data_IF_037048012717
#
_entry.id   IF_037048012717
#
_cell.length_a   1.000
_cell.length_b   1.000
_cell.length_c   1.000
_cell.angle_alpha   90.00
_cell.angle_beta   90.00
_cell.angle_gamma   90.00
#
_symmetry.space_group_name_H-M   'P 1'
#
loop_
_entity.id
_entity.type
_entity.pdbx_description
1 polymer ?
#
# COMPACT_ATOMS: atom_id res chain seq x y z
N UNK A 1 -43.01 2.29 -15.21
CA UNK A 1 -43.16 2.19 -14.32
C UNK A 1 -41.58 2.40 -13.20
N UNK A 2 -41.70 3.91 -12.52
CA UNK A 2 -40.75 4.53 -11.86
C UNK A 2 -39.59 3.38 -11.07
N UNK A 3 -38.65 3.00 -11.41
CA UNK A 3 -37.67 2.38 -11.08
C UNK A 3 -36.74 3.20 -10.29
N UNK A 4 -36.94 3.81 -9.67
CA UNK A 4 -36.07 4.39 -8.08
C UNK A 4 -35.34 3.32 -7.64
N UNK A 5 -34.10 2.99 -8.09
CA UNK A 5 -33.34 1.90 -7.25
C UNK A 5 -32.39 2.87 -6.32
N UNK A 6 -32.72 2.78 -5.21
CA UNK A 6 -31.93 3.69 -3.84
C UNK A 6 -30.09 3.18 -4.23
N UNK A 7 -29.76 4.38 -4.60
CA UNK A 7 -28.47 3.80 -5.06
C UNK A 7 -28.01 3.22 -3.50
N UNK A 8 -27.66 2.47 -3.31
CA UNK A 8 -26.54 1.69 -2.21
C UNK A 8 -25.66 2.41 -1.87
N UNK A 9 -25.47 3.55 -1.41
CA UNK A 9 -24.78 4.40 -0.80
C UNK A 9 -23.43 3.07 -0.13
N UNK A 10 -23.11 2.67 -0.52
CA UNK A 10 -21.75 1.92 0.06
C UNK A 10 -21.23 2.32 0.42
N UNK A 11 -20.43 3.10 1.84
CA UNK A 11 -19.40 3.58 2.58
C UNK A 11 -18.27 3.63 1.59
N UNK A 12 -17.36 4.64 1.60
CA UNK A 12 -16.40 4.78 0.56
C UNK A 12 -15.57 4.71 1.61
N UNK A 13 -14.78 3.24 1.31
CA UNK A 13 -13.44 2.82 1.89
C UNK A 13 -13.12 1.75 0.87
N UNK A 14 -13.04 1.77 0.16
CA UNK A 14 -12.82 0.89 -1.44
C UNK A 14 -11.93 1.78 -2.17
N UNK A 15 -11.56 2.96 -2.26
CA UNK A 15 -11.07 3.96 -3.23
C UNK A 15 -9.40 4.26 -2.91
N UNK A 16 -8.63 3.07 -3.27
CA UNK A 16 -7.21 3.12 -3.54
C UNK A 16 -7.55 3.07 -5.18
N UNK A 17 -8.11 2.31 -5.77
CA UNK A 17 -8.06 2.57 -7.21
C UNK A 17 -9.23 2.78 -7.70
N UNK A 18 -9.61 3.95 -8.69
CA UNK A 18 -10.44 4.77 -9.34
C UNK A 18 -11.03 5.59 -9.40
N UNK A 19 -10.76 6.85 -8.61
CA UNK A 19 -11.74 8.31 -8.84
C UNK A 19 -11.50 8.35 -10.14
N UNK A 20 -11.43 7.41 -11.35
CA UNK A 20 -11.56 7.86 -13.00
C UNK A 20 -11.81 6.53 -13.51
N UNK A 21 -11.98 5.33 -12.81
CA UNK A 21 -12.88 3.89 -13.42
C UNK A 21 -13.84 4.44 -14.13
N UNK A 22 -13.82 3.46 -15.87
CA UNK A 22 -14.79 3.47 -16.30
C UNK A 22 -16.02 2.60 -16.13
N UNK A 23 -17.08 2.75 -15.59
CA UNK A 23 -18.09 1.70 -15.66
C UNK A 23 -18.16 1.17 -17.22
N UNK A 24 -18.03 -0.42 -17.08
CA UNK A 24 -18.15 -0.99 -18.49
C UNK A 24 -19.75 -1.50 -18.96
N UNK A 25 -19.79 -1.92 -17.27
CA UNK A 25 -21.35 -2.77 -17.42
C UNK A 25 -21.85 -2.30 -16.06
N UNK A 26 -23.37 -2.17 -16.19
CA UNK A 26 -24.22 -1.96 -15.07
C UNK A 26 -25.66 -1.79 -15.18
N UNK A 27 -26.22 -3.37 -15.05
CA UNK A 27 -28.07 -3.80 -14.76
C UNK A 27 -28.00 -4.34 -13.96
N UNK A 28 -29.40 -4.50 -13.62
CA UNK A 28 -30.06 -5.50 -11.92
C UNK A 28 -28.81 -5.25 -11.39
N UNK A 29 -28.20 -4.31 -10.71
CA UNK A 29 -27.59 -4.52 -9.38
C UNK A 29 -26.25 -4.93 -9.41
N UNK A 30 -25.82 -5.43 -11.08
CA UNK A 30 -24.26 -6.13 -10.85
C UNK A 30 -23.57 -4.88 -11.88
N UNK A 31 -22.29 -4.68 -11.31
CA UNK A 31 -21.75 -3.55 -11.95
C UNK A 31 -20.69 -4.25 -12.38
N UNK A 32 -19.31 -3.75 -13.14
CA UNK A 32 -18.46 -4.00 -13.76
C UNK A 32 -17.68 -2.54 -14.08
N UNK A 33 -16.75 -2.55 -13.77
CA UNK A 33 -15.62 -1.45 -13.47
C UNK A 33 -14.15 -1.65 -14.10
N UNK A 34 -13.80 -1.02 -14.67
CA UNK A 34 -12.57 -1.12 -15.44
C UNK A 34 -11.41 0.22 -15.17
N UNK A 35 -11.04 -0.38 -14.55
CA UNK A 35 -9.43 1.12 -13.88
C UNK A 35 -8.30 0.37 -14.41
N UNK A 36 -7.27 1.44 -13.46
CA UNK A 36 -5.61 1.27 -13.60
C UNK A 36 -5.45 2.88 -13.90
N UNK A 37 -3.97 2.67 -14.28
CA UNK A 37 -3.35 3.63 -14.75
C UNK A 37 -2.54 3.14 -15.76
N UNK A 38 -2.08 4.55 -16.94
CA UNK A 38 -0.28 4.45 -17.44
C UNK A 38 0.52 5.04 -16.80
N UNK A 39 1.82 5.34 -16.39
CA UNK A 39 2.42 5.81 -15.69
C UNK A 39 3.53 5.98 -15.96
N UNK A 40 3.89 6.88 -16.64
CA UNK A 40 4.97 7.41 -17.41
C UNK A 40 6.53 7.90 -15.93
N UNK A 41 7.54 7.08 -15.95
CA UNK A 41 8.34 7.20 -14.54
C UNK A 41 9.55 7.50 -15.13
N UNK A 42 10.06 8.83 -14.87
CA UNK A 42 11.98 8.44 -15.16
C UNK A 42 12.62 8.77 -14.21
N UNK A 43 13.48 8.27 -13.11
CA UNK A 43 14.39 7.74 -12.07
C UNK A 43 15.69 8.44 -12.98
N UNK A 44 16.18 8.91 -11.93
CA UNK A 44 17.60 9.71 -11.94
C UNK A 44 18.64 9.93 -11.00
N UNK A 45 19.54 8.74 -11.05
CA UNK A 45 20.77 8.60 -9.72
C UNK A 45 22.28 9.13 -10.43
N UNK A 46 22.91 10.03 -9.87
CA UNK A 46 24.25 10.37 -10.24
C UNK A 46 24.40 10.73 -11.95
N UNK A 47 22.86 11.41 -12.39
CA UNK A 47 22.91 11.85 -13.63
C UNK A 47 22.35 10.40 -14.44
N UNK A 48 21.98 9.58 -14.00
CA UNK A 48 22.08 8.37 -14.91
C UNK A 48 20.66 7.46 -14.65
N UNK A 49 19.81 7.93 -15.92
CA UNK A 49 18.32 7.85 -16.58
C UNK A 49 18.00 6.01 -16.39
N UNK A 50 17.05 5.91 -15.33
CA UNK A 50 16.38 4.67 -15.35
C UNK A 50 14.69 4.94 -16.14
N UNK A 51 14.28 4.00 -16.94
CA UNK A 51 13.03 3.81 -16.91
C UNK A 51 12.09 3.28 -15.79
N UNK A 52 11.00 3.98 -15.01
CA UNK A 52 10.06 3.19 -14.03
C UNK A 52 8.76 2.91 -14.45
N UNK A 53 8.37 3.30 -15.70
CA UNK A 53 6.85 3.51 -16.14
C UNK A 53 6.58 2.26 -16.33
N UNK A 54 5.23 2.19 -16.09
CA UNK A 54 4.70 0.69 -15.46
C UNK A 54 2.93 1.49 -15.97
N UNK A 55 2.34 0.14 -16.45
CA UNK A 55 0.65 0.63 -16.53
C UNK A 55 0.18 -0.68 -15.54
N UNK A 56 -1.12 -0.52 -14.86
CA UNK A 56 -2.12 -0.75 -14.18
C UNK A 56 -2.99 -1.20 -14.94
N UNK A 57 -3.86 -2.41 -15.48
CA UNK A 57 -5.17 -2.48 -15.27
C UNK A 57 -5.65 -2.99 -14.12
N UNK A 58 -7.13 -2.77 -13.81
CA UNK A 58 -7.81 -3.46 -12.39
C UNK A 58 -9.26 -3.86 -13.65
N UNK A 59 -10.11 -4.96 -12.71
CA UNK A 59 -11.57 -5.11 -13.02
C UNK A 59 -12.23 -4.99 -11.82
N UNK A 60 -12.98 -4.58 -11.12
CA UNK A 60 -14.02 -4.75 -10.19
C UNK A 60 -15.39 -5.10 -10.81
N UNK A 61 -15.73 -6.02 -10.30
CA UNK A 61 -17.05 -6.76 -10.32
C UNK A 61 -18.17 -6.69 -8.80
N UNK A 62 -19.19 -6.15 -8.92
CA UNK A 62 -19.58 -6.34 -7.55
C UNK A 62 -20.93 -6.45 -7.89
N UNK A 63 -21.70 -7.82 -6.98
CA UNK A 63 -23.04 -7.78 -7.49
C UNK A 63 -24.13 -7.63 -6.05
N UNK A 64 -25.09 -7.10 -6.47
CA UNK A 64 -26.19 -6.87 -5.03
C UNK A 64 -26.32 -8.25 -4.79
N UNK A 65 -26.49 -8.59 -3.65
CA UNK A 65 -27.55 -9.89 -3.53
C UNK A 65 -28.98 -9.56 -2.61
N UNK A 66 -28.84 -8.55 -1.91
CA UNK A 66 -30.04 -7.82 -1.04
C UNK A 66 -29.33 -6.46 -0.65
N UNK A 67 -30.11 -5.26 -0.39
CA UNK A 67 -29.92 -4.64 0.09
C UNK A 67 -28.88 -3.86 1.36
N UNK A 68 -27.98 -5.02 1.97
CA UNK A 68 -27.55 -5.27 3.31
C UNK A 68 -26.09 -6.03 2.92
N UNK A 69 -25.86 -6.97 1.85
CA UNK A 69 -25.26 -7.91 1.34
C UNK A 69 -25.11 -7.94 0.13
N UNK A 70 -23.85 -8.04 -0.55
CA UNK A 70 -23.08 -7.64 -2.18
C UNK A 70 -21.85 -9.22 -1.48
N UNK A 71 -21.77 -9.67 -3.42
CA UNK A 71 -20.47 -10.08 -3.75
C UNK A 71 -19.34 -8.97 -4.03
N UNK A 72 -18.20 -9.53 -4.28
CA UNK A 72 -17.00 -8.47 -5.08
C UNK A 72 -16.12 -9.39 -5.62
N UNK A 73 -15.76 -9.17 -7.03
CA UNK A 73 -14.65 -9.85 -7.34
C UNK A 73 -13.38 -8.93 -7.94
N UNK A 74 -12.34 -9.04 -7.53
CA UNK A 74 -11.59 -7.65 -8.19
C UNK A 74 -9.75 -8.40 -8.45
N UNK A 75 -9.59 -8.01 -9.55
CA UNK A 75 -8.55 -8.42 -10.65
C UNK A 75 -7.43 -7.37 -10.77
N UNK A 76 -6.05 -6.93 -9.99
CA UNK A 76 -5.38 -6.00 -10.60
C UNK A 76 -3.98 -6.74 -11.17
N UNK A 77 -3.65 -5.80 -12.10
CA UNK A 77 -2.49 -6.54 -12.98
C UNK A 77 -1.67 -5.49 -13.02
N UNK A 78 -0.02 -5.51 -12.97
CA UNK A 78 1.07 -4.47 -13.51
C UNK A 78 2.24 -4.61 -14.82
N UNK A 79 1.74 -3.97 -15.09
CA UNK A 79 2.77 -4.40 -16.53
C UNK A 79 3.76 -3.01 -16.52
N UNK A 80 5.17 -4.12 -16.79
CA UNK A 80 6.74 -3.33 -17.00
C UNK A 80 7.40 -3.57 -18.05
N UNK A 81 8.55 -3.06 -19.03
CA UNK A 81 8.94 -3.52 -20.24
C UNK A 81 10.86 -3.12 -19.52
N UNK A 82 11.45 -3.79 -20.37
CA UNK A 82 13.30 -4.18 -19.41
C UNK A 82 13.85 -4.35 -20.75
N UNK A 83 13.34 -2.89 -22.17
CA UNK A 83 13.94 -3.33 -23.08
C UNK A 83 15.70 -3.28 -23.36
N UNK A 84 16.72 -2.93 -21.99
CA UNK A 84 18.26 -2.78 -21.99
C UNK A 84 19.09 -2.16 -23.25
N UNK A 85 18.51 -1.24 -23.97
CA UNK A 85 18.52 -0.78 -25.86
C UNK A 85 18.93 -1.92 -26.45
N UNK A 86 17.98 -2.96 -26.74
CA UNK A 86 17.46 -3.94 -27.34
C UNK A 86 15.88 -3.65 -27.91
N UNK A 87 15.22 -4.08 -28.93
CA UNK A 87 14.48 -4.41 -29.17
C UNK A 87 13.64 -5.69 -28.75
N UNK A 88 12.41 -5.78 -28.66
CA UNK A 88 11.88 -6.71 -28.63
C UNK A 88 12.02 -7.58 -27.33
N UNK A 89 12.51 -7.32 -25.95
CA UNK A 89 12.44 -7.52 -24.82
C UNK A 89 11.31 -7.88 -23.98
N UNK A 90 10.89 -8.94 -23.51
CA UNK A 90 10.10 -9.09 -22.82
C UNK A 90 9.83 -8.52 -20.92
N UNK A 91 8.83 -7.45 -21.06
CA UNK A 91 8.71 -6.86 -19.56
C UNK A 91 7.98 -8.27 -19.15
N UNK A 92 8.05 -7.64 -17.54
CA UNK A 92 6.82 -8.21 -16.22
C UNK A 92 5.64 -8.26 -16.22
N UNK A 93 4.71 -9.29 -16.01
CA UNK A 93 3.14 -8.98 -15.35
C UNK A 93 3.79 -9.10 -13.93
N UNK A 94 3.01 -8.34 -13.01
CA UNK A 94 2.98 -8.84 -11.50
C UNK A 94 1.37 -8.96 -11.45
N UNK A 95 0.85 -9.59 -11.38
CA UNK A 95 -0.74 -10.19 -10.54
C UNK A 95 -0.49 -9.83 -9.24
N UNK A 96 -1.10 -8.45 -8.98
CA UNK A 96 -1.05 -7.73 -8.02
C UNK A 96 -2.29 -8.35 -6.72
N UNK A 97 -3.46 -8.13 -7.33
CA UNK A 97 -4.66 -8.53 -6.94
C UNK A 97 -4.99 -9.59 -7.44
N UNK A 98 -5.74 -10.62 -6.98
CA UNK A 98 -6.54 -11.74 -7.24
C UNK A 98 -7.47 -12.79 -5.86
N UNK A 99 -8.85 -12.12 -5.65
CA UNK A 99 -9.99 -12.31 -4.73
C UNK A 99 -10.74 -11.78 -4.77
N UNK A 100 -11.57 -12.61 -4.10
CA UNK A 100 -13.36 -12.67 -4.30
C UNK A 100 -13.62 -12.40 -2.89
N UNK A 101 -14.86 -11.79 -2.70
CA UNK A 101 -15.31 -11.78 -1.20
C UNK A 101 -16.87 -11.63 -0.85
N UNK A 102 -17.69 -11.15 0.45
CA UNK A 102 -18.57 -11.30 0.36
C UNK A 102 -18.43 -9.95 1.49
N UNK A 103 -19.17 -8.49 1.02
CA UNK A 103 -19.90 -7.84 2.26
C UNK A 103 -21.26 -7.32 2.14
N UNK A 104 -21.12 -6.72 3.54
CA UNK A 104 -22.26 -5.96 3.85
C UNK A 104 -22.23 -4.79 5.09
N UNK A 105 -23.45 -4.95 6.02
CA UNK A 105 -23.43 -3.75 7.03
C UNK A 105 -22.12 -4.49 7.90
N UNK A 106 -21.57 -5.53 8.07
CA UNK A 106 -20.87 -5.99 8.71
C UNK A 106 -19.34 -5.33 8.58
N UNK A 107 -19.22 -5.32 7.44
CA UNK A 107 -17.57 -4.82 6.63
C UNK A 107 -18.04 -6.01 5.04
N UNK A 108 -16.61 -6.63 4.81
CA UNK A 108 -16.22 -7.04 3.67
C UNK A 108 -15.39 -8.33 4.18
N UNK A 109 -15.64 -9.38 3.83
CA UNK A 109 -14.13 -10.55 3.96
C UNK A 109 -14.13 -11.19 2.46
N UNK A 110 -12.60 -11.31 2.32
CA UNK A 110 -12.38 -11.40 1.12
C UNK A 110 -11.37 -12.66 1.08
N UNK A 111 -11.37 -13.78 0.34
CA UNK A 111 -10.47 -14.97 0.56
C UNK A 111 -9.37 -14.63 -1.16
N UNK A 112 -7.86 -14.81 -0.98
CA UNK A 112 -7.40 -14.53 -2.12
C UNK A 112 -6.11 -13.12 -2.07
N UNK A 113 -5.21 -13.09 -3.03
CA UNK A 113 -4.07 -11.99 -2.84
C UNK A 113 -4.52 -10.75 -2.43
N UNK A 114 -5.38 -10.25 -1.64
CA UNK A 114 -5.45 -8.72 -0.88
C UNK A 114 -4.55 -7.98 0.27
N UNK A 115 -5.04 -7.16 0.47
CA UNK A 115 -4.42 -6.10 1.21
C UNK A 115 -4.67 -6.71 2.63
N UNK A 116 -3.61 -6.67 3.68
CA UNK A 116 -3.49 -7.12 4.95
C UNK A 116 -4.03 -5.81 6.14
N UNK A 117 -3.53 -5.52 7.35
CA UNK A 117 -4.31 -4.63 7.91
C UNK A 117 -3.34 -3.51 8.02
N UNK A 118 -2.48 -3.59 8.11
CA UNK A 118 -1.15 -2.37 8.54
C UNK A 118 -1.28 -1.34 7.21
N UNK A 119 -1.66 -1.42 5.78
CA UNK A 119 -1.62 -0.28 4.85
C UNK A 119 -1.68 0.61 4.91
N UNK A 120 -3.13 0.92 5.94
CA UNK A 120 -3.96 1.86 6.23
C UNK A 120 -3.52 2.85 7.31
N UNK A 121 -2.45 1.95 8.41
CA UNK A 121 -1.41 2.92 9.30
C UNK A 121 -0.30 3.17 8.50
N UNK A 122 -0.09 2.63 7.23
CA UNK A 122 1.07 3.82 6.38
C UNK A 122 0.77 4.61 5.87
N UNK A 123 -0.15 4.31 5.40
CA UNK A 123 -1.09 5.43 4.79
C UNK A 123 -0.94 7.18 5.38
N UNK A 124 -0.88 7.01 6.08
CA UNK A 124 -0.74 8.21 7.02
C UNK A 124 0.49 9.45 6.48
N UNK A 125 1.41 8.52 6.35
CA UNK A 125 2.82 9.11 5.74
C UNK A 125 3.03 8.67 4.29
N UNK A 126 2.83 7.79 3.65
CA UNK A 126 2.40 7.41 2.35
C UNK A 126 1.77 8.14 1.70
N UNK A 127 2.04 9.59 1.71
CA UNK A 127 1.28 10.70 0.86
C UNK A 127 1.92 11.00 -0.50
N UNK A 128 3.30 10.88 -0.82
CA UNK A 128 4.01 11.46 -2.11
C UNK A 128 3.72 10.37 -3.51
N UNK A 129 4.39 11.49 -4.28
CA UNK A 129 3.84 10.86 -5.51
C UNK A 129 4.65 9.57 -5.89
N UNK A 130 5.92 9.52 -5.75
CA UNK A 130 7.18 8.70 -5.78
C UNK A 130 7.90 8.41 -5.20
N UNK A 131 8.30 9.05 -4.40
CA UNK A 131 9.28 8.41 -2.97
C UNK A 131 8.34 8.22 -1.64
N UNK A 132 9.21 8.62 -0.24
CA UNK A 132 8.49 8.48 0.93
C UNK A 132 8.35 6.75 1.37
N UNK A 133 7.22 6.54 2.33
CA UNK A 133 6.82 5.34 2.90
C UNK A 133 8.28 4.39 2.90
N UNK A 134 9.64 5.14 2.68
CA UNK A 134 11.03 4.02 2.83
C UNK A 134 10.99 3.40 4.66
N UNK A 135 10.40 3.67 5.23
CA UNK A 135 10.82 3.66 6.95
C UNK A 135 9.65 2.85 7.71
N UNK A 136 8.26 3.01 7.11
CA UNK A 136 7.14 1.97 7.78
C UNK A 136 7.46 0.82 6.90
N UNK A 137 8.28 0.18 7.35
CA UNK A 137 7.88 -1.24 6.58
C UNK A 137 6.49 -2.21 7.26
N UNK A 138 6.32 -3.33 6.31
CA UNK A 138 5.51 -4.20 6.34
C UNK A 138 5.85 -5.79 6.15
N UNK A 139 5.41 -6.96 6.94
CA UNK A 139 5.55 -8.11 7.20
C UNK A 139 4.83 -8.53 6.06
N UNK A 140 4.30 -9.51 5.28
CA UNK A 140 3.63 -9.80 4.40
C UNK A 140 2.59 -10.21 4.66
N UNK A 141 1.91 -11.05 5.82
CA UNK A 141 0.64 -10.84 6.16
C UNK A 141 -0.31 -9.36 6.14
N UNK A 142 0.56 -8.68 6.81
CA UNK A 142 0.38 -7.27 7.15
C UNK A 142 0.02 -5.99 5.82
N UNK A 143 1.02 -6.56 4.67
CA UNK A 143 1.19 -5.95 3.75
C UNK A 143 0.04 -6.24 2.29
N UNK A 144 0.52 -7.40 1.57
CA UNK A 144 -0.53 -7.92 0.75
C UNK A 144 0.25 -9.42 0.32
N UNK A 145 -0.65 -10.18 0.39
CA UNK A 145 -0.09 -11.81 0.21
C UNK A 145 -1.25 -12.62 -0.07
N UNK A 146 -1.46 -13.91 -0.90
CA UNK A 146 -2.45 -14.57 -1.08
C UNK A 146 -2.30 -15.17 -0.16
N UNK A 147 -3.54 -16.24 -0.25
CA UNK A 147 -3.33 -17.67 0.86
C UNK A 147 -4.02 -16.67 2.23
N UNK A 148 -4.64 -15.76 2.18
CA UNK A 148 -4.97 -15.07 3.28
C UNK A 148 -6.63 -14.77 3.29
N UNK A 149 -7.29 -14.82 4.31
CA UNK A 149 -8.65 -14.15 5.03
C UNK A 149 -8.38 -12.82 5.28
N UNK A 150 -8.72 -12.16 4.39
CA UNK A 150 -8.68 -10.28 4.97
C UNK A 150 -10.44 -9.83 5.22
N UNK A 151 -10.15 -8.90 6.38
CA UNK A 151 -11.45 -7.99 6.65
C UNK A 151 -11.43 -6.79 6.95
N UNK A 152 -12.43 -6.00 6.17
CA UNK A 152 -12.19 -4.56 6.65
C UNK A 152 -13.69 -4.32 7.11
N UNK A 153 -14.24 -3.16 8.41
CA UNK A 153 -15.39 -2.81 8.64
C UNK A 153 -14.92 -1.67 8.89
N UNK A 154 -16.01 -0.87 9.03
CA UNK A 154 -16.50 0.75 9.25
C UNK A 154 -17.72 1.01 9.73
N UNK A 155 -17.00 1.54 11.32
CA UNK A 155 -18.56 1.64 12.18
C UNK A 155 -18.39 3.13 12.98
N UNK A 156 -19.34 4.15 12.13
CA UNK A 156 -18.90 5.20 12.60
C UNK A 156 -17.40 5.80 12.30
N UNK A 157 -17.07 6.21 14.33
CA UNK A 157 -15.49 6.90 13.33
C UNK A 157 -14.19 6.01 13.41
N UNK A 158 -14.38 4.91 14.09
CA UNK A 158 -13.62 3.59 13.96
C UNK A 158 -13.87 2.74 12.66
N UNK A 159 -12.63 2.62 12.04
CA UNK A 159 -12.18 2.00 10.98
C UNK A 159 -11.84 0.65 11.61
N UNK A 160 -11.72 -0.54 11.30
CA UNK A 160 -10.95 -1.88 11.73
C UNK A 160 -10.54 -2.51 9.89
N UNK A 161 -9.22 -3.22 10.49
CA UNK A 161 -8.43 -3.74 9.33
C UNK A 161 -8.10 -5.59 10.06
N UNK A 162 -8.70 -6.97 9.94
CA UNK A 162 -7.78 -8.05 10.37
C UNK A 162 -7.40 -8.74 8.79
N UNK A 163 -6.41 -9.77 9.34
CA UNK A 163 -6.25 -10.35 8.30
C UNK A 163 -5.83 -11.90 8.88
N UNK A 164 -5.47 -12.72 8.29
CA UNK A 164 -5.21 -14.05 9.07
C UNK A 164 -4.48 -14.94 7.42
N UNK A 165 -3.42 -15.26 7.50
CA UNK A 165 -3.11 -15.90 6.63
C UNK A 165 -2.78 -17.38 6.61
N UNK A 166 -3.21 -18.54 6.11
CA UNK A 166 -2.84 -20.05 6.27
C UNK A 166 -1.20 -19.96 5.69
N UNK A 167 -0.40 -20.91 6.51
CA UNK A 167 0.73 -21.81 5.66
C UNK A 167 0.42 -22.46 4.70
N UNK A 168 1.53 -22.50 3.39
CA UNK A 168 1.01 -23.14 2.15
C UNK A 168 1.34 -24.55 2.64
N UNK A 169 0.73 -24.97 1.80
CA UNK A 169 0.70 -26.58 1.64
C UNK A 169 2.24 -27.37 1.19
N UNK A 170 2.64 -27.90 1.73
CA UNK A 170 3.65 -28.70 0.23
C UNK A 170 3.32 -30.03 0.32
N UNK A 171 3.47 -30.79 -0.16
CA UNK A 171 3.09 -32.41 -0.95
C UNK A 171 4.30 -33.01 -1.75
N UNK A 172 4.75 -34.03 -0.44
CA UNK A 172 5.99 -34.80 -0.86
C UNK A 172 5.58 -36.32 -1.43
N UNK A 173 6.13 -37.68 -1.49
CA UNK A 173 5.73 -38.33 -1.75
C UNK A 173 5.58 -39.45 -0.32
N UNK A 174 5.90 -38.74 0.51
CA UNK A 174 5.48 -39.62 1.84
C UNK A 174 4.71 -38.69 2.84
N UNK A 175 4.33 -37.01 2.87
CA UNK A 175 4.00 -36.41 3.81
C UNK A 175 3.01 -35.60 3.11
N UNK A 176 1.95 -34.91 3.40
CA UNK A 176 1.42 -33.45 3.09
C UNK A 176 1.78 -32.71 4.43
N UNK A 177 2.88 -31.91 4.26
CA UNK A 177 2.97 -30.71 5.36
C UNK A 177 2.83 -29.08 4.97
N UNK A 178 3.00 -27.84 5.88
CA UNK A 178 3.33 -26.76 5.05
C UNK A 178 4.71 -26.10 5.25
N UNK A 179 4.99 -25.15 5.07
CA UNK A 179 5.85 -24.09 5.20
C UNK A 179 5.91 -23.52 6.17
N UNK A 180 5.22 -23.24 7.13
CA UNK A 180 4.81 -22.57 8.55
C UNK A 180 4.75 -21.09 8.13
N UNK A 181 4.57 -20.74 7.22
CA UNK A 181 4.40 -19.20 6.80
C UNK A 181 2.82 -18.67 7.13
N UNK A 182 2.14 -18.90 7.84
CA UNK A 182 0.87 -18.17 8.75
C UNK A 182 1.33 -17.34 9.58
N UNK A 183 0.30 -16.09 9.83
CA UNK A 183 0.12 -15.29 10.32
C UNK A 183 -1.25 -14.64 10.63
N UNK A 184 -0.53 -13.08 11.13
CA UNK A 184 -2.08 -12.06 11.53
C UNK A 184 -1.81 -11.44 11.38
N UNK A 185 -2.73 -10.07 10.91
CA UNK A 185 -2.27 -8.75 11.25
C UNK A 185 -3.86 -8.00 11.53
N UNK A 186 -3.70 -6.94 12.72
CA UNK A 186 -5.44 -6.07 13.07
C UNK A 186 -4.70 -4.94 13.07
N UNK A 187 -5.49 -4.15 12.52
CA UNK A 187 -5.59 -2.45 12.69
C UNK A 187 -6.73 -1.65 12.91
N UNK A 188 -6.76 -0.60 13.73
CA UNK A 188 -7.82 0.63 14.02
C UNK A 188 -7.21 1.94 14.11
N UNK A 189 -8.57 2.13 13.10
CA UNK A 189 -8.21 4.10 12.97
C UNK A 189 -9.45 4.60 13.89
N UNK A 190 -9.18 5.60 14.44
CA UNK A 190 -10.43 6.63 15.34
C UNK A 190 -10.23 8.17 14.92
N UNK A 191 -11.51 8.32 13.91
CA UNK A 191 -11.11 9.66 13.84
C UNK A 191 -12.40 10.72 15.07
N UNK A 192 -11.39 11.73 15.40
CA UNK A 192 -11.79 12.47 16.43
C UNK A 192 -12.47 13.38 16.04
N UNK A 193 -14.12 12.66 15.79
CA UNK A 193 -15.28 14.04 15.31
C UNK A 193 -14.72 14.83 14.09
N UNK A 194 -15.35 15.82 14.11
CA UNK A 194 -14.82 16.99 13.16
C UNK A 194 -13.73 17.70 13.45
N UNK A 195 -12.43 16.95 13.99
CA UNK A 195 -11.17 17.97 14.37
C UNK A 195 -10.30 17.92 13.52
N UNK A 196 -10.07 16.66 12.66
CA UNK A 196 -9.27 16.85 11.70
C UNK A 196 -8.47 15.58 11.93
N UNK A 197 -8.15 15.37 13.65
CA UNK A 197 -7.29 14.45 13.84
C UNK A 197 -7.89 13.20 13.92
N UNK A 198 -6.55 12.40 13.37
CA UNK A 198 -6.93 11.17 13.31
C UNK A 198 -5.98 10.11 14.11
N UNK A 199 -5.96 9.01 14.67
CA UNK A 199 -5.20 8.18 15.49
C UNK A 199 -5.40 6.86 14.70
N UNK A 200 -4.17 5.71 14.78
CA UNK A 200 -4.11 4.92 13.76
C UNK A 200 -3.15 4.18 14.83
N UNK A 201 -3.86 2.74 15.19
CA UNK A 201 -2.78 1.73 15.68
C UNK A 201 -3.02 0.23 14.47
N UNK A 202 -1.62 -0.27 14.78
CA UNK A 202 -1.55 -2.04 14.46
C UNK A 202 -0.65 -3.10 14.83
N UNK A 203 -1.15 -3.91 14.68
CA UNK A 203 0.12 -4.83 15.12
C UNK A 203 -0.39 -6.15 14.05
N UNK A 204 1.01 -6.48 13.71
CA UNK A 204 1.09 -8.18 12.86
C UNK A 204 2.21 -9.18 13.25
N UNK A 205 1.89 -10.00 13.03
CA UNK A 205 3.04 -11.65 13.25
C UNK A 205 2.78 -12.43 12.31
N UNK A 206 4.01 -13.45 11.99
CA UNK A 206 3.81 -14.22 10.64
C UNK A 206 4.90 -14.73 10.79
N UNK A 207 5.28 -16.38 10.96
CA UNK A 207 6.12 -17.31 10.48
C UNK A 207 6.48 -17.21 9.69
N UNK A 208 7.93 -17.17 9.68
CA UNK A 208 8.41 -17.16 7.51
C UNK A 208 9.12 -18.06 7.47
N UNK A 209 9.43 -18.89 8.23
CA UNK A 209 9.78 -20.50 8.04
C UNK A 209 10.05 -21.81 9.77
N UNK A 210 10.91 -22.46 9.82
CA UNK A 210 10.76 -23.03 10.87
C UNK A 210 12.14 -22.84 11.53
N UNK A 211 11.39 -22.16 12.48
CA UNK A 211 11.53 -21.70 13.49
C UNK A 211 12.24 -20.27 13.24
N UNK A 212 11.91 -19.24 12.37
CA UNK A 212 11.01 -17.93 12.26
C UNK A 212 10.60 -17.36 11.98
N UNK A 213 10.45 -15.84 12.95
CA UNK A 213 9.11 -15.15 12.39
C UNK A 213 9.48 -13.91 12.54
N UNK A 214 8.44 -12.89 11.82
CA UNK A 214 8.66 -11.50 12.20
C UNK A 214 7.00 -11.13 12.52
N UNK A 215 7.58 -9.87 13.66
CA UNK A 215 6.33 -9.33 14.44
C UNK A 215 6.59 -7.62 14.34
N UNK A 216 5.82 -6.87 14.06
CA UNK A 216 5.82 -5.11 14.25
C UNK A 216 4.30 -4.82 14.41
N UNK A 217 4.48 -3.51 15.74
CA UNK A 217 3.15 -2.74 16.03
C UNK A 217 3.38 -1.70 14.96
N UNK A 218 2.47 -0.76 14.55
CA UNK A 218 2.83 0.41 14.26
C UNK A 218 1.91 1.37 15.45
N UNK A 219 2.29 2.69 15.12
CA UNK A 219 1.32 3.81 15.89
C UNK A 219 1.43 4.65 14.90
N UNK A 220 0.24 6.03 14.66
CA UNK A 220 0.13 6.42 13.68
C UNK A 220 -1.03 8.01 13.91
N UNK A 221 -0.36 9.50 13.91
CA UNK A 221 -1.55 10.47 13.94
C UNK A 221 -1.57 11.24 12.76
N UNK A 222 -2.67 11.78 12.15
CA UNK A 222 -2.36 13.02 11.96
C UNK A 222 -3.72 14.46 11.91
N UNK A 223 -3.49 15.67 11.52
CA UNK A 223 -4.16 16.52 11.51
C UNK A 223 -4.42 16.76 10.34
N UNK A 224 -5.32 17.36 9.84
CA UNK A 224 -6.08 17.91 8.41
C UNK A 224 -6.27 19.21 9.41
N UNK A 225 -5.79 20.16 8.60
CA UNK A 225 -6.82 22.00 8.55
C UNK A 225 -6.41 22.76 7.17
N UNK A 226 -7.90 22.62 6.73
CA UNK A 226 -7.81 23.46 5.38
C UNK A 226 -7.61 22.91 4.40
N UNK A 227 -6.15 23.65 3.31
CA UNK A 227 -5.36 23.24 2.86
C UNK A 227 -4.18 22.06 3.19
N UNK A 228 -3.99 22.04 4.54
CA UNK A 228 -2.87 21.54 5.16
C UNK A 228 -3.36 20.12 5.89
N UNK A 229 -2.68 19.21 5.87
CA UNK A 229 -2.22 17.77 6.09
C UNK A 229 -0.97 17.51 6.66
N UNK A 230 -0.85 17.27 8.17
CA UNK A 230 0.32 16.61 8.70
C UNK A 230 0.20 15.28 9.34
N UNK A 231 1.41 14.06 9.73
CA UNK A 231 1.02 12.93 10.11
C UNK A 231 2.76 12.40 10.37
N UNK A 232 2.67 11.34 11.60
CA UNK A 232 3.70 10.73 12.01
C UNK A 232 3.33 9.38 11.71
N UNK A 233 4.25 8.52 11.78
CA UNK A 233 3.61 7.07 11.60
C UNK A 233 5.15 6.45 12.01
N UNK A 234 5.18 5.57 13.49
CA UNK A 234 6.18 5.15 13.94
C UNK A 234 5.88 3.17 13.91
N UNK A 235 6.82 2.87 13.80
CA UNK A 235 6.90 1.37 13.06
C UNK A 235 8.29 0.63 13.95
N UNK A 236 7.59 -0.34 15.01
CA UNK A 236 8.86 -1.18 15.74
C UNK A 236 8.39 -2.84 15.64
N UNK A 237 9.75 -3.61 15.47
CA UNK A 237 9.53 -4.93 15.24
C UNK A 237 10.38 -5.92 15.42
N UNK A 238 10.56 -7.00 14.57
CA UNK A 238 11.81 -8.04 15.59
C UNK A 238 11.60 -8.58 13.86
N UNK A 239 13.04 -9.71 13.26
CA UNK A 239 13.07 -10.31 12.78
C UNK A 239 13.63 -11.39 13.56
N UNK A 240 13.03 -12.28 13.83
CA UNK A 240 13.86 -14.04 14.44
C UNK A 240 13.87 -14.77 13.60
N UNK A 241 15.45 -15.32 13.90
CA UNK A 241 15.49 -16.68 12.91
C UNK A 241 16.21 -17.60 13.97
N UNK A 242 16.14 -18.74 14.14
CA UNK A 242 17.05 -19.64 14.71
C UNK A 242 16.87 -18.91 16.63
N UNK A 243 18.76 -18.59 16.23
CA UNK A 243 19.38 -17.82 17.82
C UNK A 243 19.57 -16.34 17.33
N UNK A 244 19.27 -15.88 16.48
CA UNK A 244 19.44 -14.51 16.15
C UNK A 244 17.73 -13.70 15.92
N UNK A 245 18.33 -12.30 16.33
CA UNK A 245 16.80 -11.39 16.64
C UNK A 245 17.82 -10.27 15.70
N UNK A 246 16.96 -9.31 14.92
CA UNK A 246 16.94 -8.16 14.21
C UNK A 246 15.99 -7.21 14.68
N UNK A 247 16.05 -6.25 15.84
CA UNK A 247 15.11 -5.38 16.23
C UNK A 247 15.20 -4.61 14.75
N UNK A 248 14.24 -3.82 14.36
CA UNK A 248 13.99 -2.71 13.11
C UNK A 248 12.99 -2.01 13.74
N UNK A 249 13.41 -0.37 14.05
CA UNK A 249 12.62 0.67 14.63
C UNK A 249 12.49 1.72 13.34
N UNK A 250 11.35 2.07 13.08
CA UNK A 250 11.18 3.29 11.95
C UNK A 250 10.12 4.46 12.29
N UNK A 251 10.41 5.51 11.75
CA UNK A 251 9.65 6.46 12.20
C UNK A 251 9.71 7.44 10.71
N UNK A 252 8.30 7.80 10.57
CA UNK A 252 7.88 8.96 9.70
C UNK A 252 7.14 10.08 9.71
N UNK A 253 8.05 11.45 8.89
CA UNK A 253 7.01 12.49 9.41
C UNK A 253 6.61 13.15 8.08
N UNK A 254 5.04 13.34 7.71
CA UNK A 254 4.81 13.96 6.46
C UNK A 254 4.40 15.34 6.82
N UNK A 255 4.18 15.89 5.65
CA UNK A 255 2.75 17.59 5.25
C UNK A 255 2.66 17.29 3.70
N UNK A 256 1.57 18.20 4.20
CA UNK A 256 0.85 18.43 2.21
C UNK A 256 0.39 19.67 2.34
N UNK A 257 0.77 20.31 1.14
CA UNK A 257 0.19 21.56 1.13
C UNK A 257 -1.11 21.44 -0.08
N UNK A 258 -1.92 22.12 0.02
CA UNK A 258 -2.92 22.40 -1.89
C UNK A 258 -3.28 23.14 -1.94
N UNK A 259 -3.20 23.91 -3.11
CA UNK A 259 -2.68 24.90 -3.78
C UNK A 259 -3.59 24.74 -5.08
N UNK A 260 -5.17 24.76 -4.80
CA UNK A 260 -5.67 24.65 -6.16
C UNK A 260 -5.34 23.13 -7.16
N UNK A 261 -5.02 23.24 -8.26
CA UNK A 261 -4.61 22.26 -8.75
C UNK A 261 -3.11 21.40 -8.76
N UNK A 262 -2.72 21.71 -7.56
CA UNK A 262 -0.92 21.56 -7.19
C UNK A 262 -1.26 20.92 -5.36
N UNK A 263 -0.55 20.08 -5.65
CA UNK A 263 -0.06 19.60 -4.37
C UNK A 263 1.20 19.34 -4.12
N UNK A 264 1.95 19.86 -3.40
CA UNK A 264 3.23 19.74 -2.33
C UNK A 264 3.78 19.25 -1.22
N UNK A 265 4.28 17.80 -1.31
CA UNK A 265 4.27 17.46 0.14
C UNK A 265 5.93 17.26 0.46
N UNK A 266 6.10 16.52 1.27
CA UNK A 266 7.53 16.60 1.99
C UNK A 266 7.51 15.52 3.23
N UNK A 267 8.22 14.32 2.54
CA UNK A 267 8.56 12.99 3.90
C UNK A 267 9.80 13.16 5.05
N UNK A 268 9.84 13.01 5.89
CA UNK A 268 11.22 12.51 6.34
C UNK A 268 10.92 11.02 7.03
N UNK A 269 11.96 10.20 6.65
CA UNK A 269 11.69 8.77 6.86
C UNK A 269 13.35 8.11 7.31
N UNK A 270 12.81 7.14 8.81
CA UNK A 270 14.12 6.93 9.03
C UNK A 270 13.56 5.46 9.86
N UNK A 271 14.80 4.70 9.33
CA UNK A 271 14.48 3.03 9.72
C UNK A 271 16.15 2.97 9.86
N UNK A 272 16.47 2.27 11.84
CA UNK A 272 17.10 1.64 12.08
C UNK A 272 17.04 0.50 12.25
N UNK A 273 18.29 -0.92 11.82
CA UNK A 273 18.10 -2.05 12.55
C UNK A 273 19.19 -2.67 13.47
N UNK A 274 18.81 -2.74 14.37
CA UNK A 274 19.58 -3.46 15.20
C UNK A 274 19.74 -4.84 15.66
N UNK A 275 20.94 -5.39 15.28
CA UNK A 275 21.27 -7.06 15.58
C UNK A 275 22.79 -7.19 16.50
N UNK A 276 22.44 -8.27 17.41
CA UNK A 276 23.41 -8.27 18.52
C UNK A 276 24.13 -7.18 19.31
N UNK A 277 23.40 -5.85 19.29
CA UNK A 277 23.58 -4.92 19.86
C UNK A 277 24.54 -4.33 18.86
N UNK A 278 24.35 -4.51 17.07
CA UNK A 278 24.70 -3.29 16.23
C UNK A 278 23.71 -2.82 15.60
N UNK A 279 23.92 -1.46 15.50
CA UNK A 279 23.06 -0.68 14.77
C UNK A 279 23.41 -0.37 12.95
N UNK A 280 22.46 -0.39 12.67
CA UNK A 280 22.96 0.04 11.08
C UNK A 280 21.79 0.65 10.57
N UNK A 281 21.85 2.19 10.12
CA UNK A 281 20.59 3.01 9.28
C UNK A 281 20.52 2.18 7.82
N UNK A 282 19.02 1.77 7.81
CA UNK A 282 18.73 1.07 6.49
C UNK A 282 17.62 2.10 5.86
N UNK A 283 17.32 3.13 6.54
CA UNK A 283 17.05 4.30 5.95
C UNK A 283 17.28 5.37 6.20
N UNK A 284 17.42 6.60 5.63
CA UNK A 284 17.97 7.92 6.13
C UNK A 284 17.31 8.70 5.08
N UNK A 285 16.36 9.54 4.75
CA UNK A 285 15.96 9.99 3.57
C UNK A 285 14.80 11.47 3.89
N UNK A 286 15.36 12.27 2.82
CA UNK A 286 14.31 13.51 2.97
C UNK A 286 13.45 13.76 1.64
N UNK A 287 12.49 13.88 2.02
CA UNK A 287 12.06 13.73 0.72
C UNK A 287 11.17 15.03 0.29
N UNK A 288 11.00 15.75 -1.03
CA UNK A 288 10.14 16.62 -1.23
C UNK A 288 9.56 16.46 -2.86
N UNK A 289 8.05 16.89 -3.06
CA UNK A 289 7.05 16.45 -4.50
C UNK A 289 6.57 17.79 -4.51
N UNK A 290 6.13 18.10 -5.57
CA UNK A 290 5.44 18.56 -6.28
C UNK A 290 4.88 17.73 -7.64
N UNK A 291 3.15 17.82 -7.45
CA UNK A 291 2.13 17.13 -8.33
C UNK A 291 1.11 18.55 -8.54
N UNK A 292 0.91 18.47 -9.94
CA UNK A 292 0.31 19.14 -10.63
C UNK A 292 -1.03 18.06 -11.62
N UNK A 293 -2.61 18.43 -11.21
CA UNK A 293 -3.55 17.78 -11.69
C UNK A 293 -4.48 18.91 -12.58
N UNK A 294 -4.16 18.55 -13.81
CA UNK A 294 -4.78 18.47 -15.31
C UNK A 294 -5.79 18.54 -15.06
N UNK A 295 -5.99 17.70 -14.46
CA UNK A 295 -7.76 17.14 -14.87
C UNK A 295 -7.58 15.66 -13.40
N UNK A 296 -8.76 15.12 -12.76
CA UNK A 296 -8.85 14.39 -12.13
C UNK A 296 -8.42 12.58 -12.15
N UNK A 297 -8.38 12.63 -13.70
CA UNK A 297 -7.48 11.46 -14.14
C UNK A 297 -6.42 12.04 -14.78
N UNK A 298 -5.96 13.44 -15.02
CA UNK A 298 -4.21 13.55 -15.72
C UNK A 298 -3.69 14.41 -14.43
N UNK A 299 -2.01 13.96 -14.39
CA UNK A 299 -1.45 14.47 -13.67
C UNK A 299 -0.08 14.67 -13.96
N UNK A 300 1.20 15.16 -13.48
CA UNK A 300 2.73 15.49 -13.50
C UNK A 300 2.71 15.75 -12.22
N UNK A 301 4.04 15.16 -11.89
CA UNK A 301 4.84 15.53 -10.71
C UNK A 301 6.60 15.40 -11.30
N UNK A 302 7.08 15.95 -9.86
CA UNK A 302 8.44 15.85 -10.57
C UNK A 302 8.81 15.56 -8.68
N UNK A 303 9.66 14.60 -7.77
CA UNK A 303 9.89 14.61 -6.74
C UNK A 303 11.53 14.44 -6.85
N UNK A 304 11.94 14.50 -5.28
CA UNK A 304 13.85 14.79 -5.12
C UNK A 304 13.62 14.18 -3.49
N UNK A 305 14.69 12.55 -3.89
CA UNK A 305 15.02 12.40 -2.26
C UNK A 305 16.18 12.77 -2.23
N UNK A 306 16.99 13.46 -0.88
CA UNK A 306 18.00 13.24 -0.26
C UNK A 306 18.09 12.55 0.58
N UNK A 307 18.92 11.70 0.60
CA UNK A 307 19.41 10.20 0.77
C UNK A 307 21.01 10.83 1.67
N UNK A 308 20.32 10.81 3.11
CA UNK A 308 21.02 11.21 4.53
C UNK A 308 22.26 9.50 4.82
N UNK A 309 21.84 8.85 4.59
CA UNK A 309 22.99 7.21 4.45
C UNK A 309 24.30 8.17 4.72
N UNK A 310 25.40 7.47 5.62
CA UNK A 310 26.26 7.46 4.93
C UNK A 310 27.17 7.32 4.15
N UNK A 311 27.87 7.46 2.82
CA UNK A 311 28.78 6.91 1.76
C UNK A 311 29.34 5.68 2.26
N UNK A 312 30.55 6.41 3.45
CA UNK A 312 31.37 5.63 3.84
C UNK A 312 30.90 4.15 4.74
N UNK A 313 29.35 4.24 5.28
CA UNK A 313 28.71 2.52 5.43
C UNK A 313 28.41 2.22 4.50
N UNK A 314 27.49 2.90 3.52
CA UNK A 314 26.23 1.53 2.93
C UNK A 314 26.55 1.86 1.66
N UNK A 315 28.10 2.52 1.10
CA UNK A 315 28.90 2.44 0.16
C UNK A 315 27.78 3.65 -0.93
N UNK A 316 28.52 4.37 -1.88
CA UNK A 316 28.28 5.28 -2.73
C UNK A 316 26.78 4.87 -3.35
N UNK A 317 26.52 3.94 -3.49
CA UNK A 317 25.65 3.73 -4.62
C UNK A 317 24.04 3.42 -3.95
N UNK A 318 24.15 3.29 -2.64
CA UNK A 318 23.36 3.40 -2.00
C UNK A 318 22.79 4.60 -0.88
N UNK A 319 23.87 5.47 -1.09
CA UNK A 319 23.86 7.02 -0.78
C UNK A 319 23.33 7.99 -1.02
N UNK A 320 22.94 7.42 -3.08
CA UNK A 320 23.13 8.51 -3.86
C UNK A 320 21.13 8.92 -3.78
N UNK A 321 21.27 10.09 -3.84
CA UNK A 321 20.08 10.71 -4.27
C UNK A 321 19.20 10.33 -5.14
N UNK A 322 17.91 10.70 -5.32
CA UNK A 322 17.39 10.58 -6.56
C UNK A 322 16.45 11.10 -6.92
N UNK A 323 16.30 12.26 -8.23
CA UNK A 323 15.27 12.76 -9.05
C UNK A 323 13.77 12.26 -9.64
N UNK A 324 13.02 11.50 -9.37
CA UNK A 324 12.17 11.11 -10.10
C UNK A 324 11.36 12.35 -10.74
N UNK A 325 10.52 12.18 -12.59
CA UNK A 325 9.73 12.92 -13.07
C UNK A 325 8.87 11.65 -13.58
N UNK A 326 7.67 12.15 -13.43
CA UNK A 326 6.45 11.68 -13.83
C UNK A 326 4.92 11.88 -13.96
N UNK A 327 4.52 11.55 -15.57
CA UNK A 327 3.00 11.47 -15.91
C UNK A 327 2.36 10.50 -15.99
N UNK A 328 0.94 10.54 -15.37
CA UNK A 328 -0.01 9.34 -14.61
C UNK A 328 -1.10 9.89 -15.68
N UNK A 329 -1.51 9.18 -16.43
CA UNK A 329 -2.90 9.18 -16.68
C UNK A 329 -3.62 7.85 -15.88
N UNK A 330 -5.04 7.91 -15.37
CA UNK A 330 -5.68 7.41 -14.82
C UNK A 330 -6.76 6.62 -15.37
N UNK A 331 -7.23 4.91 -15.92
CA UNK A 331 -8.07 4.76 -16.70
C UNK A 331 -9.62 4.91 -15.92
#
# INVERSE_FOLDING_TARGET
MNKTLIALAVSAAAVVTGVNAGELYNQDGTSLEMGGRAEARLSLKDGKAEDKTRVRLNFLGKVAINDSLYGVGFYEGEFTTADDGKADQKGDLENRYTYAGIGGNFGEVTYGKNDGALGVITDFTDIMSYHGNSAAYKIAVADRVDNMVAYKGQFADLGVKASYRFADRQESTSAITDNNADGYSLSAIYAIGDTGVKLGAGYADQDTAANASSDQYMLAASYAISDFYFAGTFVDGQDKAANSKTDKTGYELAAKYTMGQAVFTSTYNYLESKNSGNKADEADNFAVDATYFFKPNFRSYISYNFNLLDSDKVGKAKSEDELALGLRYDF
#
